data_IF_821218307276
#
_entry.id   IF_821218307276
#
_cell.length_a   1.000
_cell.length_b   1.000
_cell.length_c   1.000
_cell.angle_alpha   90.00
_cell.angle_beta   90.00
_cell.angle_gamma   90.00
#
_symmetry.space_group_name_H-M   'P 1'
#
loop_
_entity.id
_entity.type
_entity.pdbx_description
1 polymer ?
#
# COMPACT_ATOMS: atom_id res chain seq x y z
N UNK A 1 -31.35 -27.82 -26.53
CA UNK A 1 -30.36 -27.53 -26.59
C UNK A 1 -29.77 -26.36 -25.54
N UNK A 2 -28.83 -26.81 -24.68
CA UNK A 2 -28.63 -25.77 -23.64
C UNK A 2 -27.50 -25.47 -24.20
N UNK A 3 -26.74 -23.70 -23.80
CA UNK A 3 -26.06 -23.08 -24.48
C UNK A 3 -24.85 -22.83 -23.01
N UNK A 4 -23.88 -23.03 -22.70
CA UNK A 4 -23.02 -22.94 -21.92
C UNK A 4 -22.74 -21.56 -21.85
N UNK A 5 -22.60 -20.61 -21.31
CA UNK A 5 -21.61 -19.26 -21.27
C UNK A 5 -20.68 -19.54 -20.49
N UNK A 6 -19.58 -19.86 -21.25
CA UNK A 6 -17.82 -19.64 -21.44
C UNK A 6 -18.18 -18.43 -20.23
N UNK A 7 -17.38 -18.26 -19.28
CA UNK A 7 -17.26 -16.74 -18.13
C UNK A 7 -16.07 -15.93 -18.96
N UNK A 8 -16.13 -14.86 -18.48
CA UNK A 8 -15.22 -13.42 -19.12
C UNK A 8 -14.29 -13.63 -18.17
N UNK A 9 -12.91 -13.92 -18.46
CA UNK A 9 -11.97 -14.17 -17.81
C UNK A 9 -12.01 -12.78 -17.13
N UNK A 10 -11.32 -12.21 -15.95
CA UNK A 10 -11.01 -10.79 -15.27
C UNK A 10 -10.07 -10.44 -15.83
N UNK A 11 -9.85 -8.98 -15.76
CA UNK A 11 -8.31 -8.12 -16.79
C UNK A 11 -7.28 -8.32 -15.76
N UNK A 12 -8.10 -9.06 -13.82
CA UNK A 12 -6.53 -9.63 -13.37
C UNK A 12 -5.83 -10.58 -13.77
N UNK A 13 -6.69 -11.60 -14.24
CA UNK A 13 -5.72 -12.96 -14.65
C UNK A 13 -4.94 -12.46 -16.16
N UNK A 14 -5.25 -11.67 -16.96
CA UNK A 14 -4.01 -11.70 -18.11
C UNK A 14 -2.98 -10.69 -17.73
N UNK A 15 -3.02 -9.79 -16.78
CA UNK A 15 -2.11 -8.91 -16.43
C UNK A 15 -1.00 -10.02 -15.93
N UNK A 16 -1.01 -11.38 -15.44
CA UNK A 16 -0.05 -12.07 -14.46
C UNK A 16 0.17 -13.29 -15.57
N UNK A 17 -0.28 -13.56 -16.97
CA UNK A 17 0.23 -15.40 -17.25
C UNK A 17 1.48 -14.74 -18.11
N UNK A 18 2.08 -13.66 -18.44
CA UNK A 18 3.02 -13.59 -19.81
C UNK A 18 4.77 -13.53 -18.98
N UNK A 19 5.13 -13.46 -17.27
CA UNK A 19 6.30 -13.12 -17.01
C UNK A 19 6.73 -13.56 -15.81
N UNK A 20 6.23 -14.66 -15.53
CA UNK A 20 7.19 -15.33 -14.46
C UNK A 20 6.45 -17.00 -14.08
N UNK A 21 7.88 -17.65 -13.75
CA UNK A 21 8.23 -18.99 -13.82
C UNK A 21 8.22 -19.03 -12.40
N UNK A 22 6.58 -18.93 -11.93
CA UNK A 22 5.93 -19.61 -10.53
C UNK A 22 4.49 -19.73 -10.25
N UNK A 23 3.95 -20.72 -10.09
CA UNK A 23 2.53 -21.05 -9.88
C UNK A 23 2.51 -20.68 -8.85
N UNK A 24 1.72 -19.53 -8.65
CA UNK A 24 1.17 -18.51 -7.20
C UNK A 24 -0.12 -19.09 -7.48
N UNK A 25 -0.25 -19.80 -6.86
CA UNK A 25 -1.88 -20.40 -5.96
C UNK A 25 -2.58 -19.27 -5.18
N UNK A 26 -3.28 -18.13 -5.95
CA UNK A 26 -3.73 -17.19 -4.84
C UNK A 26 -5.53 -18.25 -4.31
N UNK A 27 -5.53 -18.70 -3.11
CA UNK A 27 -6.84 -19.06 -2.71
C UNK A 27 -7.46 -17.78 -2.59
N UNK A 28 -8.46 -17.47 -3.18
CA UNK A 28 -9.58 -16.90 -3.74
C UNK A 28 -10.93 -17.96 -2.49
N UNK A 29 -10.93 -17.47 -0.99
CA UNK A 29 -11.78 -17.82 -0.12
C UNK A 29 -13.29 -16.68 0.17
N UNK A 30 -14.01 -17.27 -0.80
CA UNK A 30 -15.22 -16.45 -0.65
C UNK A 30 -16.17 -17.66 0.55
N UNK A 31 -16.29 -16.38 1.68
CA UNK A 31 -17.23 -16.64 2.30
C UNK A 31 -18.59 -16.34 1.83
N UNK A 32 -20.13 -17.61 1.62
CA UNK A 32 -21.08 -16.90 1.65
C UNK A 32 -21.50 -16.73 2.97
N UNK A 33 -22.14 -15.04 3.22
CA UNK A 33 -22.28 -14.75 4.15
C UNK A 33 -24.03 -13.85 3.55
N UNK A 34 -24.87 -14.59 3.50
CA UNK A 34 -26.48 -13.93 4.03
C UNK A 34 -26.37 -13.06 5.13
N UNK A 35 -26.97 -11.46 4.13
CA UNK A 35 -27.46 -10.42 4.82
C UNK A 35 -26.30 -9.26 4.48
N UNK A 36 -26.21 -9.12 3.45
CA UNK A 36 -26.76 -7.58 3.27
C UNK A 36 -25.64 -6.29 3.22
N UNK A 37 -24.26 -6.66 3.85
CA UNK A 37 -23.08 -5.83 3.56
C UNK A 37 -22.11 -5.62 2.85
N UNK A 38 -21.44 -4.41 2.21
CA UNK A 38 -20.23 -4.55 1.54
C UNK A 38 -19.29 -5.53 1.94
N UNK A 39 -18.64 -6.27 1.22
CA UNK A 39 -17.73 -7.45 1.14
C UNK A 39 -16.62 -6.84 1.09
N UNK A 40 -15.74 -7.11 1.98
CA UNK A 40 -14.08 -6.67 2.13
C UNK A 40 -13.73 -7.72 1.83
N UNK A 41 -12.70 -7.48 0.35
CA UNK A 41 -11.94 -8.61 -0.06
C UNK A 41 -10.49 -8.66 0.96
N UNK A 42 -9.77 -9.70 1.80
CA UNK A 42 -9.09 -9.46 2.27
C UNK A 42 -8.49 -10.90 1.66
N UNK A 43 -6.59 -10.29 0.99
CA UNK A 43 -6.09 -11.17 0.10
C UNK A 43 -5.00 -11.66 1.45
N UNK A 44 -4.76 -13.26 1.35
CA UNK A 44 -3.79 -13.89 1.75
C UNK A 44 -2.12 -14.72 0.67
N UNK A 45 -1.73 -13.50 0.90
CA UNK A 45 -0.61 -14.25 -0.20
C UNK A 45 0.64 -15.65 0.44
N UNK A 46 0.03 -16.40 0.77
CA UNK A 46 1.05 -17.76 1.28
C UNK A 46 2.34 -17.88 0.08
N UNK A 47 3.68 -17.67 1.25
CA UNK A 47 4.45 -17.91 -0.22
C UNK A 47 5.32 -18.89 0.87
N UNK A 48 5.86 -20.04 0.03
CA UNK A 48 6.31 -21.31 -0.29
C UNK A 48 8.04 -20.80 -0.47
N UNK A 49 8.42 -20.23 0.44
CA UNK A 49 10.31 -19.89 -0.03
C UNK A 49 10.79 -21.37 -0.39
N UNK A 50 10.89 -22.02 -0.86
CA UNK A 50 12.20 -22.51 -1.74
C UNK A 50 13.35 -21.97 -1.74
N UNK A 51 14.49 -22.61 -1.51
CA UNK A 51 16.02 -22.23 -1.63
C UNK A 51 16.14 -21.87 -2.60
N UNK A 52 16.62 -20.86 -3.86
CA UNK A 52 16.89 -20.75 -4.55
C UNK A 52 18.71 -21.11 -5.20
N UNK A 53 19.33 -22.07 -6.26
CA UNK A 53 20.12 -22.27 -6.71
C UNK A 53 20.59 -20.85 -7.44
N UNK A 54 21.74 -20.71 -7.85
CA UNK A 54 21.85 -19.14 -8.71
C UNK A 54 21.49 -18.89 -9.91
N UNK A 55 20.56 -17.54 -9.86
CA UNK A 55 19.70 -16.99 -10.63
C UNK A 55 20.77 -16.95 -12.01
N UNK A 56 20.01 -17.63 -12.94
CA UNK A 56 20.64 -17.35 -14.96
C UNK A 56 19.82 -16.94 -15.43
N UNK A 57 19.44 -15.62 -15.31
CA UNK A 57 18.93 -14.63 -16.14
C UNK A 57 19.61 -15.10 -18.13
N UNK A 58 17.74 -15.22 -18.23
CA UNK A 58 18.08 -15.24 -19.79
C UNK A 58 18.69 -14.01 -20.30
N UNK A 59 19.47 -14.18 -21.08
CA UNK A 59 19.79 -12.71 -21.99
C UNK A 59 18.76 -11.79 -22.73
N UNK A 60 17.49 -12.05 -22.78
CA UNK A 60 16.48 -11.20 -23.53
C UNK A 60 16.27 -10.43 -22.33
N UNK A 61 15.98 -11.14 -21.13
CA UNK A 61 15.23 -10.35 -19.99
C UNK A 61 16.30 -9.48 -19.27
N UNK A 62 17.89 -9.47 -19.78
CA UNK A 62 18.30 -8.49 -19.34
C UNK A 62 18.61 -6.81 -20.00
N UNK A 63 17.55 -6.80 -20.83
CA UNK A 63 16.99 -5.63 -21.61
C UNK A 63 15.81 -4.93 -21.04
N UNK A 64 15.00 -5.96 -20.64
CA UNK A 64 13.83 -5.15 -19.50
C UNK A 64 14.55 -4.81 -18.24
N UNK A 65 15.86 -5.84 -18.03
CA UNK A 65 15.67 -4.79 -16.74
C UNK A 65 16.81 -2.97 -16.95
N UNK A 66 16.73 -2.92 -18.23
CA UNK A 66 16.67 -1.16 -18.57
C UNK A 66 15.53 -0.70 -18.57
N UNK A 67 14.82 -1.03 -18.78
CA UNK A 67 13.13 -0.47 -18.59
C UNK A 67 12.68 -0.03 -17.82
N UNK A 68 13.07 1.83 -17.75
CA UNK A 68 12.84 2.21 -16.60
C UNK A 68 11.25 2.90 -16.86
N UNK A 69 10.40 2.20 -16.11
CA UNK A 69 8.57 1.62 -15.69
C UNK A 69 8.23 2.90 -14.98
N UNK A 70 8.61 3.81 -16.31
CA UNK A 70 7.45 5.30 -15.09
C UNK A 70 8.42 6.31 -14.44
N UNK A 71 7.70 7.40 -14.46
CA UNK A 71 8.14 8.71 -13.74
C UNK A 71 7.16 8.91 -12.52
N UNK A 72 7.94 8.44 -11.68
CA UNK A 72 7.12 9.12 -10.59
C UNK A 72 7.45 9.94 -9.88
N UNK A 73 6.96 11.21 -10.22
CA UNK A 73 6.63 13.04 -9.55
C UNK A 73 8.49 13.27 -9.57
N UNK A 74 9.15 12.52 -9.92
CA UNK A 74 10.58 13.03 -10.28
C UNK A 74 10.91 12.76 -11.85
N UNK A 75 12.25 14.16 -12.15
CA UNK A 75 12.56 13.74 -13.19
C UNK A 75 13.60 12.55 -13.42
N UNK A 76 14.14 12.08 -12.56
CA UNK A 76 14.58 10.50 -12.86
C UNK A 76 13.71 9.38 -12.89
N UNK A 77 13.41 9.14 -13.84
CA UNK A 77 12.50 7.90 -13.70
C UNK A 77 13.29 6.71 -12.76
N UNK A 78 11.85 5.86 -12.20
CA UNK A 78 12.58 4.47 -11.17
C UNK A 78 12.51 3.57 -11.98
N UNK A 79 12.91 2.73 -11.58
CA UNK A 79 12.00 1.16 -11.90
C UNK A 79 11.31 0.67 -10.43
N UNK A 80 10.73 -0.46 -10.90
CA UNK A 80 9.98 -1.15 -9.98
C UNK A 80 11.16 -1.72 -9.05
N UNK A 81 11.94 -2.75 -9.26
CA UNK A 81 12.92 -3.05 -8.42
C UNK A 81 13.65 -1.83 -7.41
N UNK A 82 14.01 -0.75 -7.88
CA UNK A 82 14.73 0.37 -6.97
C UNK A 82 13.29 0.97 -6.35
N UNK A 83 11.76 0.66 -6.81
CA UNK A 83 10.83 0.82 -5.60
C UNK A 83 10.77 0.21 -4.52
N UNK A 84 11.03 -1.10 -4.80
CA UNK A 84 11.01 -2.12 -3.85
C UNK A 84 12.37 -2.48 -2.97
N UNK A 85 13.38 -2.04 -3.54
CA UNK A 85 14.25 -2.81 -3.08
C UNK A 85 15.22 -1.27 -2.06
N UNK A 86 14.85 -0.25 -2.83
CA UNK A 86 15.28 1.03 -1.72
C UNK A 86 13.99 1.57 -0.73
N UNK A 87 13.54 1.66 -1.12
CA UNK A 87 11.93 2.74 -0.64
C UNK A 87 11.55 1.88 0.33
N UNK A 88 11.12 0.36 -0.23
CA UNK A 88 10.72 -0.69 0.49
C UNK A 88 11.33 -1.21 1.71
N UNK A 89 12.43 -1.66 1.47
CA UNK A 89 13.45 -2.26 2.30
C UNK A 89 14.00 -0.71 3.49
N UNK A 90 14.08 0.78 3.26
CA UNK A 90 14.39 1.57 3.93
C UNK A 90 13.08 1.78 4.80
N UNK A 91 12.10 2.08 4.44
CA UNK A 91 10.58 1.81 5.46
C UNK A 91 10.18 0.29 5.86
N UNK A 92 10.64 -0.64 5.97
CA UNK A 92 10.89 -1.83 6.56
C UNK A 92 11.69 -1.87 7.71
N UNK A 93 12.83 -1.17 7.47
CA UNK A 93 14.24 -1.31 8.76
C UNK A 93 13.60 -0.27 9.32
N UNK A 94 12.91 1.17 8.82
CA UNK A 94 12.79 2.27 9.39
C UNK A 94 11.27 1.92 10.90
N UNK A 95 10.35 1.47 10.41
CA UNK A 95 9.03 0.91 10.90
C UNK A 95 9.31 0.20 11.76
N UNK A 96 10.42 -1.15 11.77
CA UNK A 96 10.49 -2.33 12.16
C UNK A 96 9.41 -3.05 11.62
N UNK A 97 9.29 -3.21 10.39
CA UNK A 97 7.84 -3.88 9.75
C UNK A 97 8.21 -5.59 9.46
N UNK A 98 7.47 -6.65 10.81
CA UNK A 98 7.18 -7.66 11.11
C UNK A 98 6.10 -8.10 10.26
N UNK A 99 6.32 -9.62 10.07
CA UNK A 99 4.98 -10.41 9.24
C UNK A 99 4.07 -10.63 10.17
N UNK A 100 4.09 -10.05 11.67
CA UNK A 100 2.44 -9.88 12.33
C UNK A 100 2.37 -8.76 11.62
N UNK A 101 2.51 -7.59 11.31
CA UNK A 101 2.24 -6.36 10.91
C UNK A 101 1.34 -6.16 9.95
N UNK A 102 -0.32 -5.55 9.89
CA UNK A 102 -1.00 -4.94 9.30
C UNK A 102 -0.59 -3.49 8.30
N UNK A 103 -0.14 -3.57 7.26
CA UNK A 103 -0.21 -1.98 6.65
C UNK A 103 -1.01 -1.80 6.14
N UNK A 104 -1.80 -0.49 6.68
CA UNK A 104 -2.95 0.11 5.83
C UNK A 104 -2.14 1.17 4.78
N UNK A 105 -2.42 0.73 3.65
CA UNK A 105 -2.23 1.38 2.13
C UNK A 105 -2.84 2.92 1.88
N UNK A 106 -3.38 3.64 2.18
CA UNK A 106 -3.92 5.19 2.51
C UNK A 106 -3.75 5.81 1.34
N UNK A 107 -3.08 5.54 0.30
CA UNK A 107 -2.26 6.39 -1.23
C UNK A 107 -2.48 5.25 -2.11
N UNK A 108 -2.30 6.08 -3.23
CA UNK A 108 -3.02 5.27 -4.75
C UNK A 108 -1.27 4.86 -4.96
N UNK A 109 -1.83 3.93 -5.01
CA UNK A 109 -0.79 2.45 -5.55
C UNK A 109 -0.15 3.02 -7.04
N UNK A 110 -0.94 4.09 -7.81
CA UNK A 110 0.26 4.48 -8.89
C UNK A 110 1.40 5.50 -8.43
N UNK A 111 1.42 5.61 -7.15
CA UNK A 111 2.40 6.21 -6.69
C UNK A 111 3.67 5.71 -6.00
N UNK A 112 4.51 5.71 -6.59
CA UNK A 112 6.25 5.48 -6.18
C UNK A 112 5.92 5.18 -4.19
N UNK A 113 5.51 5.81 -3.63
CA UNK A 113 5.36 6.02 -2.36
C UNK A 113 4.18 4.63 -2.18
N UNK A 114 3.26 4.85 -2.70
CA UNK A 114 2.29 3.90 -2.32
C UNK A 114 2.75 2.35 -2.78
N UNK A 115 3.28 2.26 -3.85
CA UNK A 115 3.90 0.68 -4.44
C UNK A 115 5.04 0.76 -3.67
N UNK A 116 6.17 1.30 -4.33
CA UNK A 116 7.66 0.79 -3.27
C UNK A 116 7.68 1.05 -2.09
N UNK A 117 7.19 1.79 -1.39
CA UNK A 117 7.59 2.13 -0.03
C UNK A 117 6.26 1.33 0.91
N UNK A 118 5.35 1.88 0.67
CA UNK A 118 4.18 1.29 1.44
C UNK A 118 3.81 -0.32 1.58
N UNK A 119 3.41 -0.65 0.25
CA UNK A 119 2.95 -1.93 -0.41
C UNK A 119 4.61 -3.43 -0.27
N UNK A 120 5.44 -2.49 -0.80
CA UNK A 120 6.93 -2.86 -1.16
C UNK A 120 7.55 -3.53 0.18
N UNK A 121 7.80 -2.61 1.26
CA UNK A 121 7.46 -2.88 2.80
C UNK A 121 7.32 -3.81 3.75
N UNK A 122 5.65 -3.70 3.38
CA UNK A 122 4.59 -5.38 4.08
C UNK A 122 5.52 -6.55 3.31
N UNK A 123 5.37 -6.73 1.50
CA UNK A 123 5.75 -7.54 1.16
C UNK A 123 7.26 -8.05 1.65
N UNK A 124 8.65 -6.98 1.67
CA UNK A 124 9.51 -7.69 2.11
C UNK A 124 9.23 -8.28 3.57
N UNK A 125 8.64 -7.68 4.34
CA UNK A 125 8.64 -8.25 6.13
C UNK A 125 7.84 -9.17 5.80
N UNK A 126 6.87 -9.72 4.71
CA UNK A 126 5.98 -10.75 4.84
C UNK A 126 4.59 -10.52 5.86
N UNK A 127 4.37 -8.58 5.72
CA UNK A 127 3.46 -8.38 6.54
C UNK A 127 2.23 -8.38 5.56
N UNK A 128 0.86 -8.30 6.17
CA UNK A 128 -0.47 -8.56 5.27
C UNK A 128 -0.54 -6.65 4.98
N UNK A 129 -0.58 -6.59 3.70
CA UNK A 129 -1.06 -5.42 3.00
C UNK A 129 -2.54 -5.26 3.00
N UNK A 130 -2.75 -4.15 3.38
CA UNK A 130 -4.26 -3.75 3.77
C UNK A 130 -4.63 -2.47 2.67
N UNK A 131 -5.97 -2.22 1.73
CA UNK A 131 -6.38 -1.47 1.43
C UNK A 131 -7.58 -0.69 1.59
N UNK A 132 -7.90 0.45 1.85
CA UNK A 132 -9.27 0.56 2.06
C UNK A 132 -9.93 0.55 0.84
N UNK A 133 -11.52 0.69 1.22
CA UNK A 133 -12.72 0.31 0.11
C UNK A 133 -12.87 1.17 -0.53
N UNK A 134 -12.75 1.16 -1.47
CA UNK A 134 -12.58 2.12 -2.93
C UNK A 134 -14.31 1.99 -3.63
N UNK A 135 -14.99 1.65 -3.03
CA UNK A 135 -16.59 1.66 -3.50
C UNK A 135 -16.95 2.57 -3.25
N UNK A 136 -17.86 3.54 -4.04
CA UNK A 136 -17.96 4.96 -3.91
C UNK A 136 -17.25 5.82 -4.61
N UNK A 137 -15.99 5.69 -4.20
CA UNK A 137 -14.93 6.70 -4.59
C UNK A 137 -14.30 6.71 -6.09
N UNK A 138 -14.62 7.44 -6.69
CA UNK A 138 -14.31 7.94 -7.97
C UNK A 138 -13.14 9.05 -8.16
N UNK A 139 -12.33 8.19 -9.38
CA UNK A 139 -11.12 9.25 -9.34
C UNK A 139 -10.18 8.80 -8.23
N UNK A 140 -9.75 9.83 -7.62
CA UNK A 140 -8.75 9.83 -7.02
C UNK A 140 -9.82 10.17 -5.55
N UNK A 141 -11.25 10.63 -5.75
CA UNK A 141 -11.84 10.62 -4.61
C UNK A 141 -11.73 12.32 -3.86
N UNK A 142 -12.64 12.59 -2.70
CA UNK A 142 -12.58 13.33 -2.20
C UNK A 142 -11.26 12.84 -0.60
N UNK A 143 -10.68 14.32 -0.26
CA UNK A 143 -9.97 13.56 0.62
C UNK A 143 -10.36 13.09 1.81
N UNK A 144 -11.92 13.74 2.52
CA UNK A 144 -12.63 13.53 3.54
C UNK A 144 -13.18 11.75 3.19
N UNK A 145 -13.76 11.16 2.09
CA UNK A 145 -14.67 9.74 1.52
C UNK A 145 -12.88 9.46 1.90
N UNK A 146 -11.94 9.72 1.45
CA UNK A 146 -11.16 8.64 1.72
C UNK A 146 -10.56 8.57 2.84
N UNK A 147 -10.42 9.80 3.87
CA UNK A 147 -9.72 9.13 4.98
C UNK A 147 -11.24 8.69 5.99
N UNK A 148 -12.37 8.85 5.71
CA UNK A 148 -13.59 7.71 6.43
C UNK A 148 -13.13 6.31 6.13
N UNK A 149 -13.13 6.26 4.83
CA UNK A 149 -12.49 4.50 4.50
C UNK A 149 -11.24 4.19 5.25
N UNK A 150 -10.39 5.02 5.14
CA UNK A 150 -8.94 4.59 5.98
C UNK A 150 -9.16 4.68 7.40
N UNK A 151 -9.84 5.72 7.85
CA UNK A 151 -10.08 5.19 9.99
C UNK A 151 -11.36 3.97 10.27
N UNK A 152 -12.11 3.87 8.39
CA UNK A 152 -12.89 2.52 9.02
C UNK A 152 -12.28 1.03 9.19
N UNK A 153 -11.21 1.51 8.32
CA UNK A 153 -10.37 0.47 7.42
C UNK A 153 -9.41 0.37 8.84
N UNK A 154 -8.35 0.92 9.32
CA UNK A 154 -7.74 1.05 10.49
C UNK A 154 -8.02 0.08 11.37
N UNK A 155 -9.72 0.51 12.14
CA UNK A 155 -10.27 -0.09 13.30
C UNK A 155 -10.49 -1.39 12.93
N UNK A 156 -11.62 -1.69 11.79
CA UNK A 156 -11.85 -2.86 11.62
C UNK A 156 -10.93 -4.24 11.01
N UNK A 157 -9.47 -3.68 10.44
CA UNK A 157 -8.42 -4.49 10.31
C UNK A 157 -7.29 -4.28 11.40
N UNK A 158 -7.61 -3.86 12.58
CA UNK A 158 -6.89 -3.60 13.29
C UNK A 158 -5.28 -3.32 12.77
N UNK A 159 -4.95 -2.55 11.92
CA UNK A 159 -4.25 -2.04 11.42
C UNK A 159 -3.18 -1.53 12.25
N UNK A 160 -1.57 -2.34 12.41
CA UNK A 160 -0.59 -1.90 13.21
C UNK A 160 -0.01 -0.45 12.53
N UNK A 161 0.18 -0.48 11.38
CA UNK A 161 1.10 1.00 10.30
C UNK A 161 0.01 1.21 9.60
N UNK A 162 -0.07 2.61 9.67
CA UNK A 162 -0.86 3.75 8.05
C UNK A 162 0.32 4.15 7.78
N UNK A 163 0.10 3.94 6.22
CA UNK A 163 1.09 5.18 4.97
C UNK A 163 -0.30 5.78 4.71
N UNK A 164 0.30 7.28 5.04
CA UNK A 164 -1.15 8.17 4.13
C UNK A 164 -0.30 9.81 3.59
N UNK A 165 -1.32 9.64 2.67
CA UNK A 165 -0.16 11.16 1.91
C UNK A 165 -1.10 12.38 2.99
N UNK A 166 -0.25 13.72 2.76
CA UNK A 166 -1.19 14.79 4.14
C UNK A 166 -1.97 14.95 3.42
N UNK A 167 -2.95 15.21 2.11
CA UNK A 167 -4.26 15.55 1.94
C UNK A 167 -5.33 14.29 2.74
N UNK A 168 -4.90 13.11 2.70
CA UNK A 168 -5.60 12.20 3.65
C UNK A 168 -5.38 11.99 4.97
N UNK A 169 -4.02 12.32 5.82
CA UNK A 169 -3.54 12.81 6.77
C UNK A 169 -5.07 13.91 7.89
N UNK A 170 -4.72 15.12 6.78
CA UNK A 170 -5.72 16.30 7.15
C UNK A 170 -6.89 16.13 7.19
N UNK A 171 -7.85 15.10 6.86
CA UNK A 171 -8.93 14.84 6.87
C UNK A 171 -9.40 13.43 7.36
N UNK A 172 -8.24 12.62 7.83
CA UNK A 172 -8.75 12.03 9.07
C UNK A 172 -9.75 12.91 9.94
N UNK A 173 -11.28 11.99 10.27
CA UNK A 173 -11.66 12.75 11.49
C UNK A 173 -11.16 11.96 13.21
N UNK A 174 -11.83 12.57 13.59
CA UNK A 174 -11.51 12.04 15.30
C UNK A 174 -11.55 10.74 15.54
N UNK A 175 -11.01 9.97 16.15
CA UNK A 175 -11.16 8.69 15.72
C UNK A 175 -12.30 7.88 16.45
N UNK A 176 -12.94 8.91 17.69
CA UNK A 176 -13.91 8.69 18.65
C UNK A 176 -13.63 7.30 20.13
N UNK A 177 -14.77 6.97 19.73
CA UNK A 177 -14.80 5.25 19.91
C UNK A 177 -14.19 4.25 19.59
N UNK A 178 -13.52 4.73 18.20
CA UNK A 178 -13.14 3.35 17.40
C UNK A 178 -11.74 3.06 18.01
N UNK A 179 -11.46 1.38 18.48
CA UNK A 179 -10.18 0.81 18.83
C UNK A 179 -9.07 0.80 17.59
N UNK A 180 -7.92 1.81 18.33
CA UNK A 180 -6.99 1.63 17.05
C UNK A 180 -5.75 1.45 17.63
N UNK A 181 -6.01 0.70 19.41
CA UNK A 181 -5.06 0.30 19.84
C UNK A 181 -4.04 -0.80 19.24
N UNK A 182 -4.29 -1.24 18.04
CA UNK A 182 -3.01 -1.38 16.93
C UNK A 182 -2.11 -1.06 16.33
N UNK A 183 -2.67 0.33 16.09
CA UNK A 183 -2.04 1.40 15.53
C UNK A 183 -0.84 1.51 16.21
N UNK A 184 0.58 1.65 16.01
CA UNK A 184 1.65 1.79 16.67
C UNK A 184 2.74 3.13 15.72
N UNK A 185 2.41 3.06 14.55
CA UNK A 185 3.27 4.14 13.80
C UNK A 185 2.40 4.33 12.53
N UNK A 186 2.97 5.31 11.66
CA UNK A 186 2.37 5.06 10.23
C UNK A 186 3.69 6.42 9.52
N UNK A 187 3.07 6.50 8.61
CA UNK A 187 4.66 7.39 7.39
C UNK A 187 3.24 7.79 7.12
N UNK A 188 3.40 9.64 6.54
CA UNK A 188 3.01 10.60 6.01
C UNK A 188 3.78 11.05 4.72
N UNK A 189 2.91 11.19 3.45
CA UNK A 189 3.48 12.25 2.46
C UNK A 189 3.52 12.98 2.43
N UNK A 190 5.02 14.26 2.61
CA UNK A 190 4.98 15.27 2.63
C UNK A 190 5.85 15.57 1.47
N UNK A 191 4.89 16.24 0.29
CA UNK A 191 5.86 16.94 -1.05
C UNK A 191 5.88 15.34 -2.29
N UNK A 192 7.01 15.65 -2.65
CA UNK A 192 7.37 14.65 -4.08
C UNK A 192 8.38 13.70 -3.93
N UNK A 193 9.24 13.86 -2.89
CA UNK A 193 10.26 12.86 -2.58
C UNK A 193 10.34 11.59 -2.03
N UNK A 194 11.09 11.08 -1.43
CA UNK A 194 10.85 9.27 -0.94
C UNK A 194 11.58 8.85 0.19
N UNK A 195 12.25 10.37 0.48
CA UNK A 195 13.54 10.06 1.84
C UNK A 195 12.55 10.29 2.94
N UNK A 196 12.96 9.46 4.68
CA UNK A 196 12.40 10.13 5.90
C UNK A 196 13.17 11.32 6.12
N UNK A 197 12.08 12.29 6.59
CA UNK A 197 12.76 13.46 7.07
C UNK A 197 12.88 13.70 8.65
N UNK A 198 13.61 13.55 9.23
CA UNK A 198 13.78 13.30 10.92
C UNK A 198 13.71 14.51 11.41
N UNK A 199 13.92 15.64 11.02
CA UNK A 199 13.33 17.16 11.23
C UNK A 199 12.01 17.23 11.11
N UNK A 200 11.45 16.33 10.63
CA UNK A 200 10.01 17.32 10.22
C UNK A 200 8.74 16.45 11.41
N UNK A 201 8.62 17.26 12.02
CA UNK A 201 7.58 17.02 13.17
C UNK A 201 6.11 17.45 12.86
N UNK A 202 6.18 18.57 12.26
CA UNK A 202 4.96 18.91 12.28
C UNK A 202 4.57 19.53 10.56
N UNK A 203 3.43 19.31 10.02
CA UNK A 203 3.29 19.52 8.93
C UNK A 203 2.06 20.86 8.20
N UNK A 204 2.20 21.43 7.11
CA UNK A 204 1.02 22.39 6.98
C UNK A 204 -0.07 22.09 6.96
N UNK A 205 -0.93 21.53 7.96
CA UNK A 205 -2.34 20.51 7.87
C UNK A 205 -3.68 21.36 8.35
N UNK A 206 -4.47 21.42 7.21
CA UNK A 206 -5.54 22.68 6.78
C UNK A 206 -5.78 23.45 6.45
N UNK A 207 -7.04 24.43 6.13
CA UNK A 207 -7.11 25.44 4.72
C UNK A 207 -5.90 26.26 4.66
N UNK A 208 -5.48 27.47 6.28
CA UNK A 208 -4.97 27.95 6.23
C UNK A 208 -3.57 28.03 5.99
N UNK A 209 -2.61 26.47 6.43
CA UNK A 209 -1.64 26.34 6.53
C UNK A 209 -1.39 26.18 7.64
N UNK A 210 -1.58 26.03 8.57
CA UNK A 210 -1.79 25.90 10.10
C UNK A 210 -0.66 24.44 10.23
N UNK A 211 0.63 24.59 10.94
CA UNK A 211 1.32 23.62 11.34
C UNK A 211 0.58 22.61 12.91
N UNK A 212 0.64 21.51 12.31
CA UNK A 212 0.39 20.69 13.13
C UNK A 212 1.03 19.40 13.53
N UNK A 213 0.85 18.64 14.60
CA UNK A 213 2.29 17.55 15.03
C UNK A 213 1.41 16.61 14.29
N UNK A 214 2.66 15.49 13.10
CA UNK A 214 2.56 14.28 12.43
C UNK A 214 2.22 12.98 13.43
N UNK A 215 1.04 13.20 13.87
CA UNK A 215 0.13 12.20 15.24
C UNK A 215 -0.83 12.01 14.36
N UNK A 216 -1.49 11.04 14.36
CA UNK A 216 -2.94 10.31 14.27
C UNK A 216 -3.13 9.75 15.93
N UNK A 217 -4.25 10.11 16.58
CA UNK A 217 -4.84 9.07 17.64
C UNK A 217 -3.35 9.18 18.61
N UNK A 218 -2.98 10.00 19.33
CA UNK A 218 -1.64 10.05 19.99
C UNK A 218 -0.39 8.79 19.57
N UNK A 219 -0.72 8.64 18.41
CA UNK A 219 0.35 7.36 17.67
C UNK A 219 1.14 8.15 16.96
N UNK A 220 2.76 8.17 16.87
CA UNK A 220 3.61 9.03 15.85
C UNK A 220 3.70 8.88 14.33
N UNK A 221 3.61 9.38 13.31
CA UNK A 221 3.86 9.51 12.27
C UNK A 221 4.69 9.77 11.10
N UNK A 222 5.67 8.91 10.72
CA UNK A 222 6.75 9.81 10.33
C UNK A 222 6.64 10.68 8.79
N UNK A 223 7.55 11.74 8.75
CA UNK A 223 7.65 12.44 7.63
C UNK A 223 8.22 11.52 6.66
N UNK A 224 7.54 11.56 5.16
CA UNK A 224 8.72 11.24 4.16
C UNK A 224 8.27 12.05 3.02
N UNK A 225 9.36 12.89 2.38
CA UNK A 225 9.20 13.44 1.28
C UNK A 225 10.64 14.16 0.45
N UNK A 226 10.91 15.05 -0.22
CA UNK A 226 12.26 15.56 -0.39
C UNK A 226 12.91 16.58 0.90
N UNK A 227 14.24 16.00 0.62
CA UNK A 227 14.95 16.95 1.87
C UNK A 227 15.18 18.51 1.00
#
# INVERSE_FOLDING_TARGET
>A
MRREHQGNLSILELLMADSLPRLISARVQSRDFLFGLPTIQSFTVESRAQPRGPLVLNPELQDIASTRLGYWSSTKALTNGEAIDAMGAAAQRRLSITDKDRVLVSITLCHAFGIGSAVGSAWLAGAAVVLPGASGIRGCGSPSQRAEATLTTLASQRCSLLFADVHTLKALPDPGDKDLTALRGGVCKVGSGADFLEEVKEAKLGPNGELKPLQYAGVPIIALGKK
#
